data_IF_086212271426
#
_entry.id   IF_086212271426
#
_cell.length_a   1.000
_cell.length_b   1.000
_cell.length_c   1.000
_cell.angle_alpha   90.00
_cell.angle_beta   90.00
_cell.angle_gamma   90.00
#
_symmetry.space_group_name_H-M   'P 1'
#
loop_
_entity.id
_entity.type
_entity.pdbx_description
1 polymer ?
#
# COMPACT_ATOMS: atom_id res chain seq x y z
N UNK A 1 13.76 2.77 -17.76
CA UNK A 1 12.82 2.05 -17.11
C UNK A 1 12.48 0.78 -17.63
N UNK A 2 13.47 -0.23 -17.44
CA UNK A 2 13.82 -1.95 -17.81
C UNK A 2 12.78 -2.34 -16.75
N UNK A 3 13.14 -2.30 -15.85
CA UNK A 3 12.22 -2.86 -14.55
C UNK A 3 10.50 -2.38 -14.41
N UNK A 4 10.18 -1.10 -14.81
CA UNK A 4 8.87 -0.56 -15.28
C UNK A 4 7.95 -1.17 -16.16
N UNK A 5 8.88 -1.61 -17.60
CA UNK A 5 8.52 -2.50 -18.63
C UNK A 5 7.92 -3.72 -18.16
N UNK A 6 8.95 -4.19 -17.44
CA UNK A 6 8.82 -5.57 -16.77
C UNK A 6 8.10 -5.62 -16.09
N UNK A 7 7.62 -4.96 -15.08
CA UNK A 7 6.33 -4.95 -13.77
C UNK A 7 5.22 -4.83 -14.87
N UNK A 8 4.72 -4.31 -15.99
CA UNK A 8 3.96 -4.07 -16.50
C UNK A 8 3.43 -5.38 -17.64
N UNK A 9 4.31 -5.62 -17.93
CA UNK A 9 3.74 -7.23 -18.59
C UNK A 9 3.73 -8.37 -18.19
N UNK A 10 2.29 -8.41 -18.16
CA UNK A 10 1.29 -9.61 -17.79
C UNK A 10 0.15 -9.17 -16.22
N UNK A 11 0.80 -8.12 -15.75
CA UNK A 11 -0.20 -7.46 -14.69
C UNK A 11 -1.13 -6.63 -15.47
N UNK A 12 -1.33 -6.03 -16.52
CA UNK A 12 -2.58 -4.74 -16.90
C UNK A 12 -3.97 -5.28 -16.18
N UNK A 13 -4.17 -6.23 -16.40
CA UNK A 13 -5.76 -6.63 -16.68
C UNK A 13 -6.02 -6.77 -15.15
N UNK A 14 -5.07 -7.28 -13.94
CA UNK A 14 -4.74 -7.24 -12.46
C UNK A 14 -5.07 -5.94 -11.89
N UNK A 15 -4.04 -4.99 -12.33
CA UNK A 15 -3.72 -3.81 -11.97
C UNK A 15 -5.33 -2.92 -12.16
N UNK A 16 -5.87 -2.99 -13.57
CA UNK A 16 -7.15 -2.06 -13.85
C UNK A 16 -8.23 -2.63 -13.28
N UNK A 17 -8.17 -3.76 -12.72
CA UNK A 17 -9.42 -4.10 -11.26
C UNK A 17 -9.15 -4.14 -10.29
N UNK A 18 -8.12 -4.12 -9.73
CA UNK A 18 -7.64 -4.53 -8.05
C UNK A 18 -6.70 -3.28 -7.72
N UNK A 19 -5.98 -2.44 -9.11
CA UNK A 19 -5.08 -1.93 -8.28
C UNK A 19 -5.20 -0.85 -6.97
N UNK A 20 -6.57 -0.13 -7.08
CA UNK A 20 -7.20 0.34 -6.10
C UNK A 20 -7.13 -0.48 -4.61
N UNK A 21 -7.80 -1.86 -4.41
CA UNK A 21 -7.87 -2.72 -3.62
C UNK A 21 -6.25 -3.28 -3.02
N UNK A 22 -5.48 -3.53 -3.99
CA UNK A 22 -4.24 -3.88 -3.74
C UNK A 22 -2.81 -3.02 -3.01
N UNK A 23 -3.71 -1.77 -3.76
CA UNK A 23 -2.88 -0.71 -3.03
C UNK A 23 -3.15 -0.19 -1.72
N UNK A 24 -4.58 -0.34 -0.92
CA UNK A 24 -4.65 -0.26 0.07
C UNK A 24 -3.53 -1.45 1.09
N UNK A 25 -4.45 -2.76 0.49
CA UNK A 25 -3.39 -3.45 1.56
C UNK A 25 -2.05 -3.62 1.49
N UNK A 26 -1.17 -2.83 0.15
CA UNK A 26 0.18 -3.10 0.20
C UNK A 26 0.36 -2.02 1.12
N UNK A 27 -0.15 -1.07 1.24
CA UNK A 27 0.29 0.17 2.43
C UNK A 27 -0.36 0.12 3.72
N UNK A 28 -1.53 -0.85 3.94
CA UNK A 28 -2.11 -1.46 5.32
C UNK A 28 -0.81 -2.35 6.26
N UNK A 29 -0.70 -3.08 5.58
CA UNK A 29 0.30 -3.92 6.16
C UNK A 29 1.57 -2.87 6.87
N UNK A 30 1.83 -3.10 8.23
CA UNK A 30 3.14 -2.58 8.83
C UNK A 30 4.58 -2.90 8.79
N UNK A 31 4.81 -3.06 7.51
CA UNK A 31 6.25 -3.85 7.13
C UNK A 31 7.29 -2.87 6.83
N UNK A 32 8.40 -3.12 7.18
CA UNK A 32 9.77 -2.17 6.56
C UNK A 32 9.80 -2.55 5.12
N UNK A 33 9.76 -1.26 4.42
CA UNK A 33 9.78 -1.30 2.85
C UNK A 33 8.32 -1.36 1.97
N UNK A 34 7.32 -1.42 2.83
CA UNK A 34 5.97 -0.96 2.43
C UNK A 34 5.23 0.26 2.67
N UNK A 35 4.29 1.03 2.77
CA UNK A 35 4.17 2.03 2.84
C UNK A 35 3.90 2.94 1.88
N UNK A 36 3.05 4.32 2.11
CA UNK A 36 3.02 5.21 1.42
C UNK A 36 3.67 5.54 0.32
N UNK A 37 5.08 5.87 0.87
CA UNK A 37 6.46 5.84 -0.19
C UNK A 37 6.56 4.80 -1.37
N UNK A 38 6.32 3.69 -0.92
CA UNK A 38 6.21 2.55 -2.09
C UNK A 38 5.08 2.15 -2.85
N UNK A 39 4.19 2.86 -2.02
CA UNK A 39 2.84 2.33 -2.97
C UNK A 39 2.71 3.93 -4.05
N UNK A 40 3.27 5.02 -3.53
CA UNK A 40 2.90 6.13 -4.45
C UNK A 40 3.93 5.61 -5.94
N UNK A 41 4.94 5.37 -5.05
CA UNK A 41 5.78 4.65 -6.75
C UNK A 41 4.82 3.58 -7.26
N UNK A 42 4.62 2.68 -6.67
CA UNK A 42 3.77 1.48 -7.40
C UNK A 42 2.33 1.96 -8.33
N UNK A 43 1.45 3.25 -7.60
CA UNK A 43 0.38 3.32 -8.57
C UNK A 43 1.42 4.52 -9.15
N UNK A 44 2.39 5.08 -9.70
CA UNK A 44 3.04 5.65 -10.42
C UNK A 44 3.36 4.96 -11.51
N UNK A 45 4.12 3.66 -11.30
CA UNK A 45 4.60 2.65 -12.04
C UNK A 45 3.43 2.06 -13.36
N UNK A 46 2.49 1.63 -12.71
CA UNK A 46 1.05 1.23 -12.61
C UNK A 46 0.11 2.09 -13.47
N UNK A 47 0.08 3.57 -13.72
CA UNK A 47 -0.38 4.51 -13.68
C UNK A 47 -2.10 4.45 -13.14
N UNK A 48 -2.05 4.13 -11.77
CA UNK A 48 -2.68 4.31 -11.10
C UNK A 48 -3.37 5.91 -11.01
N UNK A 49 -5.01 5.96 -11.58
CA UNK A 49 -5.39 7.51 -11.39
C UNK A 49 -4.98 7.98 -10.10
N UNK A 50 -4.58 9.30 -9.89
CA UNK A 50 -4.08 10.11 -8.52
C UNK A 50 -4.96 10.27 -7.41
N UNK A 51 -6.33 10.40 -7.90
CA UNK A 51 -7.55 10.02 -7.09
C UNK A 51 -7.68 9.14 -6.12
N UNK A 52 -7.65 7.84 -7.40
CA UNK A 52 -7.76 6.78 -6.41
C UNK A 52 -6.57 6.07 -5.70
N UNK A 53 -5.26 6.74 -6.38
CA UNK A 53 -4.12 6.19 -5.21
C UNK A 53 -3.72 7.13 -4.02
N UNK A 54 -4.20 8.66 -4.00
CA UNK A 54 -4.72 9.18 -2.63
C UNK A 54 -5.74 8.88 -1.72
N UNK A 55 -6.19 8.59 -2.15
CA UNK A 55 -7.61 7.46 -1.48
C UNK A 55 -7.01 6.21 -0.72
N UNK A 56 -6.57 5.28 -1.54
CA UNK A 56 -5.71 4.36 -0.96
C UNK A 56 -4.59 4.14 -0.40
N UNK A 57 -4.11 4.72 -0.59
CA UNK A 57 -2.85 5.25 0.37
C UNK A 57 -3.53 5.97 1.88
N UNK A 58 -4.51 6.98 1.93
CA UNK A 58 -4.95 7.43 2.78
C UNK A 58 -5.24 6.33 3.98
N UNK A 59 -6.38 5.73 2.76
CA UNK A 59 -6.97 4.48 3.82
C UNK A 59 -6.06 3.30 4.40
N UNK A 60 -4.97 3.03 3.76
CA UNK A 60 -3.80 2.43 3.84
C UNK A 60 -3.13 2.61 5.31
N UNK A 61 -2.62 4.39 5.08
CA UNK A 61 -1.72 4.56 6.31
C UNK A 61 -2.60 4.70 7.36
N UNK A 62 -3.99 4.91 7.79
CA UNK A 62 -4.79 4.84 8.64
C UNK A 62 -5.10 3.42 9.53
N UNK A 63 -5.33 2.94 8.11
CA UNK A 63 -5.27 0.93 8.53
C UNK A 63 -4.04 0.49 9.80
N UNK A 64 -3.01 1.17 9.02
CA UNK A 64 -1.21 0.54 9.25
C UNK A 64 -1.22 1.46 10.63
N UNK A 65 -1.39 2.26 10.76
CA UNK A 65 -1.55 3.17 12.34
C UNK A 65 -2.57 2.79 13.30
N UNK A 66 -3.33 2.64 13.03
CA UNK A 66 -4.34 1.55 13.96
C UNK A 66 -3.52 0.32 14.31
N UNK A 67 -3.36 -0.01 13.39
CA UNK A 67 -2.42 -1.47 13.66
C UNK A 67 -1.38 -1.19 14.86
N UNK A 68 -0.59 -0.55 14.22
CA UNK A 68 0.65 -0.19 15.13
C UNK A 68 0.81 0.71 16.56
N UNK A 69 -0.88 1.05 17.09
CA UNK A 69 -0.90 1.92 17.70
C UNK A 69 -1.50 0.95 18.81
N UNK A 70 -2.51 0.27 18.49
CA UNK A 70 -3.02 -0.88 19.20
C UNK A 70 -2.01 -2.28 19.32
N UNK A 71 -1.20 -2.54 18.61
CA UNK A 71 -0.10 -3.47 19.04
C UNK A 71 1.18 -2.80 20.01
N UNK A 72 1.43 -1.70 20.11
CA UNK A 72 2.23 -1.04 20.88
C UNK A 72 1.54 -0.69 21.83
N UNK A 73 0.19 -0.55 22.11
CA UNK A 73 -0.84 -0.33 23.38
C UNK A 73 -0.19 -1.38 24.20
N UNK A 74 -0.86 -2.60 23.31
CA UNK A 74 -0.88 -3.75 24.29
C UNK A 74 0.45 -4.38 24.87
N UNK A 75 1.28 -4.19 23.96
CA UNK A 75 2.90 -4.42 24.51
C UNK A 75 3.17 -3.41 25.61
N UNK A 76 3.12 -2.43 25.44
CA UNK A 76 3.13 -1.34 27.12
C UNK A 76 2.75 -1.63 28.54
N UNK A 77 0.63 -1.49 28.15
CA UNK A 77 0.37 -2.48 29.13
C UNK A 77 0.86 -3.87 29.47
N UNK A 78 1.62 -4.41 29.09
CA UNK A 78 2.27 -5.50 29.58
C UNK A 78 1.47 -6.73 29.06
N UNK A 79 0.78 -7.02 28.17
CA UNK A 79 -0.51 -7.97 28.04
C UNK A 79 -0.11 -8.62 26.95
N UNK A 80 1.37 -8.64 26.02
CA UNK A 80 2.30 -9.15 25.30
C UNK A 80 3.59 -9.29 25.56
#
# INVERSE_FOLDING_TARGET
>A
MWVARRAKTGSGNKIEKYGFWGLIFFVSIPLPGTGVYAGTIAAYIFKIERSKAFWANAIGITISSIIVWVTTYLTVEGVA
#
